data_IF_617625485614
#
_entry.id   IF_617625485614
#
_cell.length_a   1.000
_cell.length_b   1.000
_cell.length_c   1.000
_cell.angle_alpha   90.00
_cell.angle_beta   90.00
_cell.angle_gamma   90.00
#
_symmetry.space_group_name_H-M   'P 1'
#
loop_
_entity.id
_entity.type
_entity.pdbx_description
1 polymer ?
#
# COMPACT_ATOMS: atom_id res chain seq x y z
N UNK A 1 9.25 2.16 24.78
CA UNK A 1 8.82 0.31 24.62
C UNK A 1 7.72 0.32 24.37
N UNK A 2 8.00 -0.79 23.09
CA UNK A 2 7.01 -1.41 22.16
C UNK A 2 6.07 -2.32 22.67
N UNK A 3 6.53 -2.94 23.93
CA UNK A 3 5.44 -3.92 24.88
C UNK A 3 4.41 -3.72 24.69
N UNK A 4 3.73 -2.30 24.84
CA UNK A 4 2.66 -2.63 25.08
C UNK A 4 1.70 -2.29 24.22
N UNK A 5 2.51 -2.10 22.88
CA UNK A 5 1.35 -2.10 21.45
C UNK A 5 1.77 -3.43 21.09
N UNK A 6 1.82 -4.40 21.47
CA UNK A 6 2.06 -5.86 20.95
C UNK A 6 0.81 -6.31 21.24
N UNK A 7 -0.69 -6.76 20.74
CA UNK A 7 -1.63 -7.47 20.58
C UNK A 7 -1.67 -8.95 21.10
N UNK A 8 -0.67 -9.68 20.34
CA UNK A 8 -0.70 -10.66 20.62
C UNK A 8 0.74 -11.31 20.73
N UNK A 9 0.83 -12.79 21.15
CA UNK A 9 1.72 -13.22 21.28
C UNK A 9 2.58 -13.71 19.52
N UNK A 10 3.98 -13.94 19.60
CA UNK A 10 4.74 -14.27 18.61
C UNK A 10 5.47 -15.67 18.76
N UNK A 11 5.81 -16.22 17.78
CA UNK A 11 6.77 -17.44 17.80
C UNK A 11 7.82 -16.39 18.47
N UNK A 12 8.91 -17.21 19.42
CA UNK A 12 10.08 -16.23 19.83
C UNK A 12 11.47 -16.19 18.85
N UNK A 13 11.28 -16.22 17.63
CA UNK A 13 12.09 -15.88 16.38
C UNK A 13 11.23 -14.75 15.49
N UNK A 14 10.26 -14.44 15.72
CA UNK A 14 9.05 -13.24 15.46
C UNK A 14 9.93 -11.68 16.31
N UNK A 15 10.34 -10.61 15.32
CA UNK A 15 10.59 -9.15 15.74
C UNK A 15 9.65 -8.37 15.19
N UNK A 16 9.16 -7.79 16.34
CA UNK A 16 8.24 -7.00 16.11
C UNK A 16 9.14 -5.28 15.34
N UNK A 17 8.61 -4.95 14.57
CA UNK A 17 9.22 -3.75 13.80
C UNK A 17 8.25 -2.69 13.89
N UNK A 18 8.70 -1.17 13.33
CA UNK A 18 7.59 -0.38 12.82
C UNK A 18 7.41 -0.93 10.93
N UNK A 19 6.59 -0.58 10.61
CA UNK A 19 6.70 -0.39 8.98
C UNK A 19 7.46 0.53 8.51
N UNK A 20 7.75 1.79 8.81
CA UNK A 20 8.88 2.53 8.39
C UNK A 20 10.38 2.09 8.43
N UNK A 21 10.61 1.09 9.13
CA UNK A 21 11.75 0.62 9.41
C UNK A 21 11.83 -0.69 7.77
N UNK A 22 11.03 -1.39 7.40
CA UNK A 22 11.12 -2.16 6.23
C UNK A 22 10.45 -1.85 5.29
N UNK A 23 10.34 -0.62 4.79
CA UNK A 23 9.42 0.18 3.78
C UNK A 23 10.12 1.38 3.54
N UNK A 24 10.09 2.38 2.27
CA UNK A 24 9.74 3.83 2.19
C UNK A 24 8.33 3.50 2.08
N UNK A 25 7.57 4.78 2.50
CA UNK A 25 6.31 4.95 3.18
C UNK A 25 6.25 6.32 2.85
N UNK A 26 5.14 6.55 1.61
CA UNK A 26 4.88 7.90 1.28
C UNK A 26 3.34 8.00 0.44
N UNK A 27 2.84 9.16 0.76
CA UNK A 27 1.53 9.54 -0.50
C UNK A 27 1.95 9.73 -1.69
N UNK A 28 0.73 10.21 -2.78
CA UNK A 28 0.94 10.47 -4.23
C UNK A 28 0.68 12.21 -4.36
N UNK A 29 0.69 12.58 -4.95
CA UNK A 29 0.02 13.73 -5.21
C UNK A 29 -1.25 14.09 -5.56
N UNK A 30 -2.06 15.00 -5.44
CA UNK A 30 -3.55 15.05 -5.75
C UNK A 30 -3.23 15.83 -6.87
N UNK A 31 -4.42 16.18 -7.96
CA UNK A 31 -4.27 16.74 -9.05
C UNK A 31 -5.85 17.53 -8.94
N UNK A 32 -5.82 18.46 -9.55
CA UNK A 32 -7.30 19.27 -9.57
C UNK A 32 -7.91 18.59 -10.94
N UNK A 33 -9.22 18.57 -10.75
CA UNK A 33 -9.85 18.05 -12.06
C UNK A 33 -9.34 18.56 -13.21
N UNK A 34 -9.48 20.20 -12.99
CA UNK A 34 -9.45 21.36 -13.92
C UNK A 34 -7.80 20.78 -14.60
N UNK A 35 -6.78 20.45 -14.25
CA UNK A 35 -5.99 20.21 -14.19
C UNK A 35 -5.91 18.51 -15.03
N UNK A 36 -6.23 17.52 -14.49
CA UNK A 36 -6.79 16.54 -15.01
C UNK A 36 -7.27 15.99 -16.09
N UNK A 37 -8.03 17.24 -16.44
CA UNK A 37 -8.76 17.55 -17.95
C UNK A 37 -8.07 18.12 -18.95
N UNK A 38 -7.64 19.13 -18.48
CA UNK A 38 -6.63 20.07 -19.42
C UNK A 38 -4.99 19.87 -19.68
N UNK A 39 -5.00 18.75 -19.00
CA UNK A 39 -3.35 18.43 -19.11
C UNK A 39 -2.76 16.81 -19.05
N UNK A 40 -3.57 16.19 -18.68
CA UNK A 40 -3.49 14.72 -17.71
C UNK A 40 -4.57 13.31 -18.21
N UNK A 41 -5.54 14.25 -19.38
CA UNK A 41 -6.19 13.27 -19.72
C UNK A 41 -6.25 12.90 -21.21
N UNK A 42 -6.30 11.27 -21.68
CA UNK A 42 -6.27 10.76 -23.19
C UNK A 42 -4.65 11.16 -23.76
N UNK A 43 -3.46 11.21 -22.83
CA UNK A 43 -2.39 11.90 -23.26
C UNK A 43 -1.52 10.24 -22.90
N UNK A 44 -0.71 10.51 -23.38
CA UNK A 44 0.62 9.63 -23.24
C UNK A 44 1.41 10.17 -22.37
N UNK A 45 1.60 8.94 -21.37
CA UNK A 45 2.98 9.09 -20.27
C UNK A 45 2.59 8.54 -19.75
N UNK A 46 3.25 8.29 -18.12
CA UNK A 46 3.14 7.40 -16.72
C UNK A 46 1.81 7.15 -15.94
N UNK A 47 0.64 5.91 -16.01
CA UNK A 47 -0.08 6.05 -15.87
C UNK A 47 -0.19 6.90 -14.13
N UNK A 48 -1.59 7.61 -13.98
CA UNK A 48 -1.69 7.99 -12.62
C UNK A 48 -2.76 7.10 -11.96
N UNK A 49 -2.69 6.78 -11.00
CA UNK A 49 -3.67 5.68 -9.87
C UNK A 49 -4.60 6.40 -8.89
N UNK A 50 -5.42 6.34 -8.79
CA UNK A 50 -6.47 7.22 -7.94
C UNK A 50 -7.00 5.90 -7.05
N UNK A 51 -7.94 6.33 -6.25
CA UNK A 51 -8.29 4.65 -5.04
C UNK A 51 -9.65 4.61 -5.58
N UNK A 52 -9.88 5.43 -6.99
CA UNK A 52 -10.63 4.24 -7.96
C UNK A 52 -10.36 3.34 -8.75
N UNK A 53 -9.12 3.27 -9.42
CA UNK A 53 -8.63 2.41 -9.93
C UNK A 53 -8.00 0.91 -9.30
N UNK A 54 -8.10 1.17 -8.07
CA UNK A 54 -7.65 0.36 -7.03
C UNK A 54 -8.89 -0.52 -6.87
N UNK A 55 -9.39 -1.68 -7.38
CA UNK A 55 -10.36 -2.78 -7.09
C UNK A 55 -9.71 -3.25 -5.32
N UNK A 56 -11.27 -4.13 -4.61
CA UNK A 56 -11.48 -5.17 -3.73
C UNK A 56 -10.99 -6.62 -3.75
N UNK A 57 -10.15 -6.52 -4.91
CA UNK A 57 -10.24 -7.79 -5.66
C UNK A 57 -8.71 -7.69 -5.79
N UNK A 58 -8.01 -6.92 -5.51
CA UNK A 58 -6.37 -6.82 -5.03
C UNK A 58 -5.65 -5.90 -6.59
N UNK A 59 -6.60 -5.75 -7.89
CA UNK A 59 -6.18 -5.06 -8.82
C UNK A 59 -6.19 -3.82 -9.04
N UNK A 60 -5.19 -3.58 -10.27
CA UNK A 60 -5.24 -1.51 -10.43
C UNK A 60 -5.75 -1.87 -11.83
N UNK A 61 -6.27 -0.30 -12.24
CA UNK A 61 -6.87 -0.15 -13.71
C UNK A 61 -6.02 0.60 -13.61
N UNK A 62 -4.77 0.34 -14.53
CA UNK A 62 -3.56 0.93 -15.23
C UNK A 62 -4.26 2.23 -15.97
N UNK A 63 -5.23 1.54 -17.59
CA UNK A 63 -5.71 2.42 -18.20
C UNK A 63 -6.67 2.83 -18.16
N UNK A 64 -6.57 4.26 -17.02
CA UNK A 64 -7.93 5.14 -16.96
C UNK A 64 -8.33 6.43 -17.37
N UNK A 65 -7.55 6.52 -18.57
CA UNK A 65 -7.64 7.35 -19.43
C UNK A 65 -6.82 8.87 -18.75
N UNK A 66 -6.13 8.73 -17.60
CA UNK A 66 -5.40 9.73 -16.61
C UNK A 66 -3.82 9.05 -16.91
N UNK A 67 -2.80 9.94 -17.14
CA UNK A 67 -1.32 9.64 -17.58
C UNK A 67 -1.08 11.10 -17.71
N UNK A 68 0.85 10.89 -16.94
CA UNK A 68 1.36 12.08 -16.84
C UNK A 68 2.49 12.06 -17.82
N UNK A 69 2.47 13.26 -18.75
CA UNK A 69 3.83 13.32 -19.65
C UNK A 69 4.68 13.64 -18.99
N UNK A 70 5.69 12.97 -19.61
CA UNK A 70 7.69 12.84 -19.28
C UNK A 70 7.88 14.19 -18.49
N UNK A 71 7.59 15.51 -19.30
CA UNK A 71 8.20 16.70 -18.66
C UNK A 71 7.11 17.41 -17.19
N UNK A 72 6.21 16.47 -16.96
CA UNK A 72 5.47 16.75 -15.73
C UNK A 72 5.58 15.62 -14.85
N UNK A 73 6.43 14.19 -14.85
CA UNK A 73 7.20 13.62 -13.95
C UNK A 73 7.56 13.99 -12.55
N UNK A 74 9.09 14.66 -12.96
CA UNK A 74 9.51 15.65 -12.06
C UNK A 74 8.67 15.90 -10.81
N UNK A 75 7.41 16.82 -10.97
CA UNK A 75 6.13 16.81 -10.04
C UNK A 75 5.40 16.07 -9.25
N UNK A 76 5.42 14.72 -9.63
CA UNK A 76 5.02 13.38 -9.37
C UNK A 76 5.75 12.77 -8.29
N UNK A 77 5.13 12.20 -7.64
CA UNK A 77 5.99 11.13 -6.66
C UNK A 77 5.43 9.81 -7.39
N UNK A 78 6.57 9.12 -7.59
CA UNK A 78 6.95 8.05 -8.14
C UNK A 78 6.22 6.84 -7.02
N UNK A 79 5.41 6.00 -7.89
CA UNK A 79 5.52 4.40 -6.97
C UNK A 79 5.89 3.57 -7.65
N UNK A 80 6.98 2.76 -7.53
CA UNK A 80 7.59 2.10 -8.23
C UNK A 80 7.10 0.69 -8.59
N UNK A 81 7.44 -0.31 -9.60
CA UNK A 81 7.24 -1.23 -9.82
C UNK A 81 7.29 -2.35 -8.06
N UNK A 82 6.38 -3.17 -8.16
CA UNK A 82 6.44 -4.29 -7.28
C UNK A 82 6.45 -3.46 -5.63
N UNK A 83 5.79 -2.14 -5.70
CA UNK A 83 4.82 -1.60 -4.34
C UNK A 83 3.94 -1.65 -4.17
N UNK A 84 3.60 -1.62 -3.16
CA UNK A 84 2.21 -1.70 -2.87
C UNK A 84 1.17 -0.58 -2.49
N UNK A 85 0.23 -0.30 -3.24
CA UNK A 85 -0.63 0.74 -3.10
C UNK A 85 -1.65 0.21 -2.08
N UNK A 86 -2.43 1.26 -1.50
CA UNK A 86 -3.30 1.22 -0.58
C UNK A 86 -3.96 2.14 -0.15
N UNK A 87 -5.48 2.24 0.08
CA UNK A 87 -5.95 3.30 0.38
C UNK A 87 -5.92 3.57 1.80
N UNK A 88 -5.80 4.72 1.73
CA UNK A 88 -5.60 5.45 3.61
C UNK A 88 -6.67 6.43 4.10
N UNK A 89 -7.48 6.50 3.06
CA UNK A 89 -8.32 7.74 3.38
C UNK A 89 -10.18 7.01 2.58
N UNK A 90 -10.80 7.99 3.81
CA UNK A 90 -12.42 7.48 3.40
C UNK A 90 -13.09 6.28 3.36
N UNK A 91 -13.80 6.05 2.92
CA UNK A 91 -14.49 4.77 3.37
C UNK A 91 -14.02 3.16 2.94
N UNK A 92 -12.93 3.37 1.75
CA UNK A 92 -12.15 2.65 1.33
C UNK A 92 -11.03 2.18 2.36
N UNK A 93 -10.70 3.18 2.87
CA UNK A 93 -9.35 2.85 3.93
C UNK A 93 -8.78 1.50 4.43
N UNK A 94 -7.79 1.30 4.25
CA UNK A 94 -7.69 0.06 5.15
C UNK A 94 -7.77 -1.22 4.11
N UNK A 95 -8.83 -1.25 2.91
CA UNK A 95 -9.33 -1.98 2.55
C UNK A 95 -9.29 -2.38 1.01
N UNK A 96 -8.63 -1.16 0.23
CA UNK A 96 -7.98 -1.11 -1.35
C UNK A 96 -6.87 -1.11 -1.22
N UNK A 97 -6.29 -2.49 -1.51
CA UNK A 97 -4.48 -2.98 -1.44
C UNK A 97 -4.26 -3.73 -3.05
N UNK A 98 -3.23 -3.36 -3.49
CA UNK A 98 -2.88 -4.06 -4.79
C UNK A 98 -1.33 -3.78 -4.93
N UNK A 99 -0.47 -4.81 -5.60
CA UNK A 99 0.96 -4.34 -5.93
C UNK A 99 0.81 -4.21 -7.19
N UNK A 100 1.92 -3.02 -7.44
CA UNK A 100 2.00 -2.61 -8.61
C UNK A 100 2.69 -3.59 -9.86
N UNK A 101 2.37 -3.88 -10.99
CA UNK A 101 3.35 -4.47 -12.25
C UNK A 101 4.15 -3.65 -12.56
N UNK A 102 4.00 -2.37 -12.49
CA UNK A 102 5.04 -1.61 -13.38
C UNK A 102 4.92 0.01 -12.38
N UNK A 103 6.06 0.78 -12.77
CA UNK A 103 6.43 2.43 -12.47
C UNK A 103 5.10 3.32 -12.67
N UNK A 104 4.47 3.97 -11.28
CA UNK A 104 2.90 4.93 -11.76
C UNK A 104 3.34 5.88 -10.68
N UNK A 105 2.86 6.58 -11.47
CA UNK A 105 2.13 8.42 -10.39
C UNK A 105 0.95 7.86 -9.99
N UNK A 106 0.80 8.59 -8.59
CA UNK A 106 -0.67 8.15 -7.57
C UNK A 106 -0.72 8.74 -7.00
N UNK A 107 -2.22 9.01 -6.49
CA UNK A 107 -3.01 10.20 -5.79
C UNK A 107 -2.56 10.32 -4.13
N UNK A 108 -2.88 11.38 -3.65
CA UNK A 108 -2.67 11.59 -2.19
C UNK A 108 -3.18 10.52 -1.31
N UNK A 109 -4.07 9.76 -1.41
CA UNK A 109 -5.28 9.54 -0.90
C UNK A 109 -5.07 7.81 -0.84
N UNK A 110 -3.69 7.69 -1.45
CA UNK A 110 -3.03 6.45 -1.63
C UNK A 110 -1.55 6.37 -0.94
N UNK A 111 -1.74 5.29 -0.01
CA UNK A 111 -0.01 4.96 0.31
C UNK A 111 0.64 4.42 -0.51
N UNK A 112 1.72 4.36 -0.62
CA UNK A 112 3.09 3.73 -1.07
C UNK A 112 3.76 3.41 0.08
N UNK A 113 3.82 1.83 -0.38
CA UNK A 113 4.52 0.69 0.48
C UNK A 113 6.04 0.44 -0.42
N UNK A 114 7.05 0.82 -0.75
CA UNK A 114 8.02 0.14 -1.74
C UNK A 114 9.37 -0.54 -0.70
N UNK A 115 9.19 -1.84 -0.32
CA UNK A 115 9.49 -2.65 0.92
C UNK A 115 10.90 -3.08 0.58
N UNK A 116 11.53 -2.72 1.30
CA UNK A 116 13.01 -3.29 1.47
C UNK A 116 13.07 -4.51 0.43
N UNK A 117 14.47 -5.02 0.05
CA UNK A 117 14.47 -6.16 -0.90
C UNK A 117 14.38 -7.53 0.10
N UNK A 118 13.33 -8.65 -0.27
CA UNK A 118 12.63 -9.86 0.33
C UNK A 118 11.90 -9.76 1.14
N UNK A 119 11.07 -8.59 1.41
CA UNK A 119 10.21 -8.66 2.47
C UNK A 119 8.94 -8.45 1.66
N UNK A 120 8.79 -8.02 0.32
CA UNK A 120 7.50 -7.07 -0.45
C UNK A 120 6.30 -8.17 -0.30
N UNK A 121 6.19 -9.54 -0.62
CA UNK A 121 4.79 -10.12 -0.75
C UNK A 121 4.78 -10.40 0.85
N UNK A 122 5.83 -11.00 1.68
CA UNK A 122 5.15 -10.81 3.17
C UNK A 122 3.86 -9.80 3.93
N UNK A 123 5.00 -9.00 3.97
CA UNK A 123 4.29 -7.45 3.86
C UNK A 123 2.37 -7.44 3.39
N UNK A 124 2.89 -7.73 1.75
CA UNK A 124 1.86 -7.55 1.21
C UNK A 124 0.33 -8.58 1.79
N UNK A 125 1.13 -9.72 2.11
CA UNK A 125 -0.06 -10.36 2.83
C UNK A 125 -0.65 -10.04 4.47
N UNK A 126 0.33 -9.36 5.21
CA UNK A 126 0.32 -8.65 6.49
C UNK A 126 -0.77 -7.68 6.41
N UNK A 127 -0.31 -7.16 5.80
CA UNK A 127 -1.50 -5.45 5.41
C UNK A 127 -2.66 -6.07 4.95
N UNK A 128 -3.30 -7.19 4.91
CA UNK A 128 -4.50 -7.72 4.59
C UNK A 128 -4.97 -8.48 5.40
N UNK A 129 -3.76 -8.66 6.30
CA UNK A 129 -4.77 -9.64 7.82
C UNK A 129 -5.36 -8.64 8.19
N UNK A 130 -6.65 -9.57 9.34
CA UNK A 130 -7.26 -9.40 10.03
C UNK A 130 -6.45 -8.26 11.26
N UNK A 131 -5.45 -8.88 11.96
CA UNK A 131 -4.75 -8.15 12.74
C UNK A 131 -4.03 -6.51 12.49
N UNK A 132 -3.66 -6.31 10.97
CA UNK A 132 -3.58 -5.39 10.75
C UNK A 132 -4.88 -4.19 10.46
N UNK A 133 -6.00 -4.72 10.13
CA UNK A 133 -6.89 -4.03 9.66
C UNK A 133 -7.46 -3.82 10.71
N UNK A 134 -7.52 -3.85 12.22
CA UNK A 134 -7.71 -3.59 13.36
C UNK A 134 -7.04 -2.70 14.26
N UNK A 135 -5.29 -2.60 13.88
CA UNK A 135 -4.95 -1.87 14.35
C UNK A 135 -4.87 -0.40 13.63
N UNK A 136 -4.88 -0.68 12.54
CA UNK A 136 -5.26 0.62 10.96
C UNK A 136 -6.48 0.66 11.82
N UNK A 137 -7.88 0.19 12.02
CA UNK A 137 -9.22 1.02 12.31
C UNK A 137 -8.78 1.94 13.35
N UNK A 138 -8.17 1.33 14.90
CA UNK A 138 -8.02 2.17 15.88
C UNK A 138 -7.23 3.41 15.65
N UNK A 139 -6.62 3.54 14.83
CA UNK A 139 -5.70 5.05 14.32
C UNK A 139 -6.60 5.71 13.33
N UNK A 140 -7.56 4.97 12.40
CA UNK A 140 -8.79 6.48 12.28
C UNK A 140 -8.85 7.56 12.95
N UNK A 141 -9.36 8.67 12.11
CA UNK A 141 -9.28 9.93 12.98
C UNK A 141 -10.59 10.72 11.85
N UNK A 142 -10.84 11.39 12.40
CA UNK A 142 -11.57 12.19 11.22
C UNK A 142 -13.12 11.87 11.04
N UNK A 143 -14.12 12.55 10.83
CA UNK A 143 -15.89 12.40 9.93
C UNK A 143 -15.85 11.28 8.97
N UNK A 144 -14.73 11.64 8.17
CA UNK A 144 -14.65 10.50 7.02
C UNK A 144 -13.87 9.45 7.03
N UNK A 145 -12.93 9.37 8.00
CA UNK A 145 -12.24 8.20 8.35
C UNK A 145 -10.83 8.35 7.48
N UNK A 146 -9.86 8.09 7.96
CA UNK A 146 -8.54 8.27 7.54
C UNK A 146 -7.37 8.11 8.26
N UNK A 147 -5.93 7.54 8.12
CA UNK A 147 -4.74 7.03 8.68
C UNK A 147 -3.70 8.06 8.31
N UNK A 148 -3.15 8.90 9.05
CA UNK A 148 -2.30 9.79 8.51
C UNK A 148 -0.97 8.88 8.35
N UNK A 149 -0.03 9.58 7.46
CA UNK A 149 0.81 8.79 6.97
C UNK A 149 2.04 8.87 7.68
N UNK A 150 1.82 9.59 9.14
CA UNK A 150 2.56 9.60 10.18
C UNK A 150 2.60 8.15 11.10
N UNK A 151 0.91 8.27 11.13
CA UNK A 151 0.52 7.15 12.31
C UNK A 151 0.58 5.85 11.53
N UNK A 152 0.13 5.61 9.99
CA UNK A 152 0.74 4.39 9.18
C UNK A 152 1.91 4.28 9.63
N UNK A 153 2.88 4.70 9.35
CA UNK A 153 4.66 4.46 9.61
C UNK A 153 4.81 3.94 11.25
N UNK A 154 4.06 3.81 11.89
CA UNK A 154 4.46 3.95 13.36
C UNK A 154 3.56 2.69 13.88
N UNK A 155 2.64 1.74 12.65
CA UNK A 155 2.23 0.63 12.72
C UNK A 155 2.94 -0.57 12.99
N UNK A 156 2.42 -1.42 14.51
CA UNK A 156 3.92 -2.76 14.00
C UNK A 156 3.32 -4.31 13.66
N UNK A 157 4.39 -4.01 12.75
CA UNK A 157 4.49 -5.72 12.16
C UNK A 157 4.97 -6.64 13.10
N UNK A 158 4.87 -8.18 12.92
CA UNK A 158 5.50 -8.64 13.96
C UNK A 158 6.09 -9.69 12.22
N UNK A 159 8.26 -9.25 12.38
CA UNK A 159 8.85 -10.00 11.19
C UNK A 159 9.36 -11.06 11.67
N UNK A 160 8.98 -12.29 10.54
CA UNK A 160 9.64 -13.71 11.44
C UNK A 160 11.20 -13.81 10.60
N UNK A 161 11.79 -14.37 10.79
CA UNK A 161 13.44 -15.13 9.77
C UNK A 161 12.83 -14.93 8.67
N UNK A 162 13.75 -14.54 7.27
CA UNK A 162 13.32 -14.73 5.96
C UNK A 162 12.93 -15.66 5.37
N UNK A 163 13.16 -16.71 6.01
CA UNK A 163 12.88 -18.26 5.52
C UNK A 163 11.35 -18.55 5.89
N UNK A 164 10.70 -18.18 6.63
CA UNK A 164 9.62 -18.16 7.23
C UNK A 164 8.82 -17.59 6.66
N UNK A 165 9.18 -15.89 6.61
CA UNK A 165 8.17 -15.31 5.58
C UNK A 165 7.93 -16.24 4.41
N UNK A 166 9.09 -16.92 3.19
CA UNK A 166 8.90 -17.60 2.33
C UNK A 166 8.04 -18.50 2.83
N UNK A 167 7.98 -19.07 3.44
CA UNK A 167 7.45 -20.17 3.72
C UNK A 167 5.88 -20.13 3.85
N UNK A 168 5.70 -18.95 4.53
CA UNK A 168 4.13 -18.15 4.88
C UNK A 168 3.86 -17.86 3.92
N UNK A 169 4.08 -17.10 2.74
CA UNK A 169 4.03 -16.81 1.39
C UNK A 169 3.50 -17.99 0.32
N UNK A 170 4.32 -18.53 0.35
CA UNK A 170 4.27 -19.82 -0.66
C UNK A 170 3.23 -20.66 0.35
N UNK A 171 2.60 -20.68 1.33
CA UNK A 171 1.93 -21.55 1.93
C UNK A 171 0.18 -20.70 1.65
N UNK A 172 0.39 -19.34 1.46
CA UNK A 172 -0.92 -18.73 1.45
C UNK A 172 -1.00 -18.37 0.04
N UNK A 173 -0.49 -18.40 -1.14
CA UNK A 173 -0.38 -18.37 -2.44
C UNK A 173 -0.75 -20.05 -2.90
N UNK A 174 -0.47 -20.89 -2.81
CA UNK A 174 -0.83 -22.25 -2.65
C UNK A 174 -2.31 -22.54 -1.88
N UNK A 175 -2.75 -21.94 -1.22
CA UNK A 175 -4.04 -21.90 -0.88
C UNK A 175 -4.98 -21.22 -1.60
N UNK A 176 -4.45 -19.83 -2.13
CA UNK A 176 -5.45 -19.54 -3.20
C UNK A 176 -5.54 -20.10 -4.60
N UNK A 177 -4.19 -21.00 -4.96
CA UNK A 177 -4.38 -21.91 -6.27
C UNK A 177 -5.53 -22.91 -6.44
N UNK A 178 -5.29 -23.66 -4.75
CA UNK A 178 -7.05 -24.49 -4.37
C UNK A 178 -7.84 -24.30 -4.65
N UNK A 179 -8.33 -22.64 -4.55
CA UNK A 179 -9.68 -21.77 -4.35
C UNK A 179 -10.07 -20.97 -6.16
N UNK A 180 -9.02 -21.20 -7.07
CA UNK A 180 -9.43 -21.06 -8.47
C UNK A 180 -9.98 -22.06 -9.28
#
# INVERSE_FOLDING_TARGET
>A
DITEQIRFETPKNCVWTRLSHIANIYTGNSISETEKKSKFTDVIGRYYIGTKDVDFNNRIIYDNGIAIPKQYEPDFRLAPNNSILMCIEGGSAGRKIAILNQDVCFGNKLCCFSPFVGIGKYMYYYLQSPSFFELFNLNKTGIIGGVSIAKVKEILIPLPPIKEQQRIVAQIEKLFEQLR
#
